data_IF_524171942751
#
_entry.id   IF_524171942751
#
_cell.length_a   1.000
_cell.length_b   1.000
_cell.length_c   1.000
_cell.angle_alpha   90.00
_cell.angle_beta   90.00
_cell.angle_gamma   90.00
#
_symmetry.space_group_name_H-M   'P 1'
#
loop_
_entity.id
_entity.type
_entity.pdbx_description
1 polymer ?
#
# COMPACT_ATOMS: atom_id res chain seq x y z
N UNK A 1 -13.53 -15.12 11.94
CA UNK A 1 -12.30 -15.65 12.71
C UNK A 1 -11.30 -14.53 12.48
N UNK A 2 -10.37 -14.21 13.11
CA UNK A 2 -9.53 -13.37 12.93
C UNK A 2 -8.60 -13.98 12.02
N UNK A 3 -8.20 -13.15 10.82
CA UNK A 3 -6.94 -13.08 9.99
C UNK A 3 -5.66 -12.55 10.34
N UNK A 4 -4.41 -13.53 10.77
CA UNK A 4 -3.81 -12.89 10.95
C UNK A 4 -2.93 -13.49 10.05
N UNK A 5 -1.66 -12.63 9.56
CA UNK A 5 -0.76 -12.88 8.71
C UNK A 5 0.96 -12.57 9.35
N UNK A 6 1.55 -13.20 9.13
CA UNK A 6 3.32 -12.61 9.87
C UNK A 6 3.56 -11.95 8.67
N UNK A 7 4.54 -11.29 8.38
CA UNK A 7 5.50 -11.15 7.66
C UNK A 7 6.40 -12.32 7.42
N UNK A 8 6.91 -13.14 7.78
CA UNK A 8 7.84 -14.46 7.54
C UNK A 8 6.88 -15.29 6.24
N UNK A 9 5.13 -15.30 6.58
CA UNK A 9 4.35 -15.78 5.63
C UNK A 9 4.11 -14.93 4.97
N UNK A 10 4.21 -13.91 4.44
CA UNK A 10 3.67 -13.28 2.86
C UNK A 10 4.77 -12.91 2.32
N UNK A 11 6.18 -12.72 2.72
CA UNK A 11 7.26 -12.56 2.29
C UNK A 11 7.36 -13.11 0.94
N UNK A 12 7.06 -14.27 0.79
CA UNK A 12 6.90 -15.20 -0.45
C UNK A 12 5.84 -14.55 -1.64
N UNK A 13 5.00 -13.54 -1.41
CA UNK A 13 4.44 -12.60 -1.85
C UNK A 13 4.75 -11.87 -3.05
N UNK A 14 6.09 -11.09 -2.29
CA UNK A 14 6.81 -9.87 -2.52
C UNK A 14 7.49 -9.89 -3.82
N UNK A 15 6.44 -8.71 -4.82
CA UNK A 15 6.90 -9.11 -6.39
C UNK A 15 7.71 -7.73 -6.26
N UNK A 16 8.23 -7.79 -7.58
CA UNK A 16 9.23 -6.55 -8.05
C UNK A 16 8.56 -5.96 -9.00
N UNK A 17 8.40 -4.52 -9.44
CA UNK A 17 7.83 -3.79 -10.60
C UNK A 17 8.22 -2.90 -10.93
N UNK A 18 8.58 -2.84 -12.21
CA UNK A 18 9.62 -1.40 -12.89
C UNK A 18 8.29 -0.32 -13.19
N UNK A 19 8.62 0.71 -12.38
CA UNK A 19 7.91 1.98 -12.70
C UNK A 19 8.59 3.13 -12.92
N UNK A 20 7.84 3.87 -13.95
CA UNK A 20 8.47 5.43 -14.59
C UNK A 20 9.47 5.96 -13.53
N UNK A 21 9.51 5.89 -12.29
CA UNK A 21 10.10 6.93 -11.55
C UNK A 21 11.17 5.89 -10.29
N UNK A 22 11.40 4.48 -11.05
CA UNK A 22 12.00 3.74 -10.14
C UNK A 22 11.10 2.09 -10.27
N UNK A 23 11.77 1.55 -8.94
CA UNK A 23 11.13 0.23 -8.55
C UNK A 23 10.44 0.29 -7.61
N UNK A 24 9.36 -0.37 -7.87
CA UNK A 24 8.25 -0.99 -6.47
C UNK A 24 8.45 -2.41 -6.44
N UNK A 25 7.74 -2.25 -5.34
CA UNK A 25 7.95 -3.96 -4.90
C UNK A 25 6.21 -4.04 -4.10
N UNK A 26 5.46 -5.41 -3.92
CA UNK A 26 4.48 -5.59 -3.94
C UNK A 26 4.34 -6.33 -3.10
N UNK A 27 4.37 -6.94 -1.15
CA UNK A 27 4.03 -8.13 -0.27
C UNK A 27 2.07 -8.03 0.21
N UNK A 28 2.02 -9.13 -0.03
CA UNK A 28 0.25 -9.30 -0.09
C UNK A 28 0.03 -10.02 1.25
N UNK A 29 -0.73 -9.46 2.53
CA UNK A 29 -0.92 -9.96 3.47
C UNK A 29 -1.66 -10.73 3.99
N UNK A 30 -3.21 -9.85 3.36
CA UNK A 30 -4.65 -10.38 2.80
C UNK A 30 -5.20 -10.31 1.63
N UNK A 31 -4.88 -11.53 0.85
CA UNK A 31 -5.94 -11.15 -0.44
C UNK A 31 -7.18 -10.93 -0.16
N UNK A 32 -7.84 -10.27 -1.49
CA UNK A 32 -9.18 -10.18 -1.53
C UNK A 32 -9.80 -11.13 -1.88
N UNK A 33 -11.36 -11.41 -2.11
CA UNK A 33 -11.60 -12.96 -2.22
C UNK A 33 -12.40 -12.25 -4.05
N UNK A 34 -11.67 -12.97 -4.75
CA UNK A 34 -11.88 -12.80 -6.44
C UNK A 34 -13.37 -12.97 -6.89
N UNK A 35 -13.84 -13.33 -5.89
CA UNK A 35 -15.32 -13.30 -6.41
C UNK A 35 -16.24 -12.25 -5.41
N UNK A 36 -15.84 -11.28 -4.59
CA UNK A 36 -16.14 -9.96 -3.67
C UNK A 36 -14.85 -9.42 -3.64
N UNK A 37 -14.49 -8.40 -4.80
CA UNK A 37 -13.76 -7.51 -4.55
C UNK A 37 -14.23 -6.57 -3.61
N UNK A 38 -15.08 -6.15 -2.87
CA UNK A 38 -15.20 -5.37 -1.52
C UNK A 38 -14.77 -6.14 -0.39
N UNK A 39 -14.26 -7.66 -0.23
CA UNK A 39 -13.65 -7.78 0.82
C UNK A 39 -12.24 -7.14 1.30
N UNK A 40 -11.80 -6.61 2.33
CA UNK A 40 -10.79 -6.12 3.25
C UNK A 40 -9.88 -6.87 2.54
N UNK A 41 -8.49 -6.44 2.14
CA UNK A 41 -6.90 -6.38 1.48
C UNK A 41 -5.82 -5.51 2.50
N UNK A 42 -4.77 -6.68 2.46
CA UNK A 42 -3.48 -5.68 3.32
C UNK A 42 -2.52 -5.97 2.43
N UNK A 43 -1.39 -5.19 2.04
CA UNK A 43 -0.61 -5.25 1.40
C UNK A 43 0.43 -4.06 2.05
N UNK A 44 2.11 -4.41 1.65
CA UNK A 44 3.07 -3.63 2.27
C UNK A 44 3.45 -3.34 0.43
N UNK A 45 3.75 -1.80 0.27
CA UNK A 45 4.06 -1.58 -0.87
C UNK A 45 5.49 -0.47 -0.73
N UNK A 46 6.75 -1.14 -1.25
CA UNK A 46 8.10 -0.88 -1.27
C UNK A 46 8.64 0.03 -2.38
N UNK A 47 9.23 1.33 -2.18
CA UNK A 47 9.93 1.84 -3.82
C UNK A 47 10.90 2.18 -3.21
N UNK A 48 11.74 2.46 -4.14
CA UNK A 48 13.06 3.42 -4.34
C UNK A 48 12.66 4.55 -4.05
N UNK A 49 13.90 5.43 -3.56
CA UNK A 49 13.67 6.91 -3.32
C UNK A 49 13.82 7.58 -4.65
N UNK A 50 12.60 8.58 -4.75
CA UNK A 50 12.58 9.63 -5.43
C UNK A 50 11.11 8.96 -6.56
N UNK A 51 10.38 8.25 -5.92
CA UNK A 51 10.08 7.45 -6.74
C UNK A 51 8.37 8.35 -6.44
N UNK A 52 7.81 8.81 -7.75
CA UNK A 52 6.93 9.70 -7.91
C UNK A 52 5.36 8.87 -8.05
N UNK A 53 4.26 9.30 -7.63
CA UNK A 53 2.71 8.28 -7.59
C UNK A 53 2.11 9.95 -8.27
N UNK A 54 1.86 9.85 -9.42
CA UNK A 54 0.58 11.07 -9.75
C UNK A 54 -0.51 10.69 -8.85
N UNK A 55 -1.66 11.77 -8.82
CA UNK A 55 -2.18 11.74 -8.26
C UNK A 55 -3.45 10.76 -8.44
N UNK A 56 -4.15 9.97 -7.75
CA UNK A 56 -5.39 8.83 -8.66
C UNK A 56 -6.68 9.01 -7.26
N UNK A 57 -7.10 8.23 -7.83
CA UNK A 57 -8.21 7.54 -6.62
C UNK A 57 -8.69 5.68 -6.48
N UNK A 58 -9.31 5.42 -5.62
CA UNK A 58 -9.35 4.08 -5.40
C UNK A 58 -11.24 3.73 -5.65
N UNK A 59 -11.49 2.58 -5.81
CA UNK A 59 -12.92 2.70 -5.92
C UNK A 59 -13.42 2.16 -4.24
N UNK A 60 -12.64 2.35 -3.47
CA UNK A 60 -12.72 1.79 -1.67
C UNK A 60 -12.13 2.56 -1.20
N UNK A 61 -12.69 2.67 0.34
CA UNK A 61 -11.85 3.44 1.38
C UNK A 61 -10.50 2.27 1.89
N UNK A 62 -9.80 3.54 1.99
CA UNK A 62 -8.20 2.98 2.21
C UNK A 62 -7.85 3.81 3.35
N UNK A 63 -6.66 2.80 4.39
CA UNK A 63 -5.60 2.97 5.01
C UNK A 63 -4.42 3.22 4.75
N UNK A 64 -3.54 4.20 5.02
CA UNK A 64 -2.08 4.08 4.60
C UNK A 64 -1.46 4.23 5.82
N UNK A 65 -0.44 3.44 6.42
CA UNK A 65 0.56 3.20 7.42
C UNK A 65 2.18 3.19 6.93
N UNK A 66 2.89 4.41 7.47
CA UNK A 66 3.73 4.86 6.94
C UNK A 66 4.81 3.65 8.24
N UNK A 67 5.42 2.46 7.54
CA UNK A 67 6.40 1.56 8.41
C UNK A 67 7.64 1.84 8.44
N UNK A 68 8.16 2.24 7.68
CA UNK A 68 9.78 2.87 7.50
C UNK A 68 9.76 3.79 6.47
N UNK A 69 10.90 5.03 6.51
CA UNK A 69 11.03 6.24 5.12
C UNK A 69 10.47 7.11 5.50
N UNK A 70 10.39 7.90 4.47
CA UNK A 70 9.75 9.10 4.54
C UNK A 70 9.13 9.42 3.08
N UNK A 71 8.21 10.49 2.82
CA UNK A 71 8.10 10.52 1.93
C UNK A 71 6.90 12.06 1.70
N UNK A 72 6.02 12.83 0.72
CA UNK A 72 4.95 13.59 0.78
C UNK A 72 3.98 13.26 -0.08
N UNK A 73 2.68 13.32 1.10
CA UNK A 73 1.24 13.54 0.18
C UNK A 73 1.20 14.74 0.22
N UNK A 74 0.96 15.47 -0.78
CA UNK A 74 0.73 16.46 -1.63
C UNK A 74 1.72 17.31 -0.65
N UNK A 75 1.28 18.13 0.53
CA UNK A 75 1.81 19.24 1.24
C UNK A 75 2.19 18.62 2.16
N UNK A 76 1.76 17.12 2.90
CA UNK A 76 1.62 16.67 4.21
C UNK A 76 2.91 15.66 3.95
N UNK A 77 4.19 16.00 5.32
CA UNK A 77 5.31 15.08 5.19
C UNK A 77 4.66 13.77 5.52
N UNK A 78 5.10 12.52 5.49
CA UNK A 78 4.87 11.32 5.88
C UNK A 78 6.33 10.61 6.42
N UNK A 79 5.53 10.62 7.66
CA UNK A 79 6.67 9.74 8.45
C UNK A 79 6.98 8.85 8.85
N UNK A 80 7.40 7.97 9.83
CA UNK A 80 7.12 6.16 10.33
C UNK A 80 6.02 6.72 11.12
N UNK A 81 4.89 5.87 11.21
CA UNK A 81 3.75 5.81 12.06
C UNK A 81 2.65 6.54 11.55
N UNK A 82 2.59 7.85 10.60
CA UNK A 82 1.96 8.39 9.77
C UNK A 82 0.69 7.55 9.11
N UNK A 83 -0.43 8.04 9.41
CA UNK A 83 -1.33 7.30 9.35
C UNK A 83 -2.40 8.63 8.02
N UNK A 84 -2.91 7.68 7.03
CA UNK A 84 -3.58 8.48 6.01
C UNK A 84 -4.80 7.56 5.55
N UNK A 85 -6.23 8.38 5.87
CA UNK A 85 -7.14 8.07 5.31
C UNK A 85 -7.71 8.70 4.14
N UNK A 86 -7.93 7.83 3.27
CA UNK A 86 -8.88 8.55 1.84
C UNK A 86 -10.54 7.33 1.57
N UNK A 87 -11.44 7.85 1.83
CA UNK A 87 -12.64 7.95 1.26
C UNK A 87 -12.41 7.60 -0.44
N UNK A 88 -13.20 5.93 -0.67
CA UNK A 88 -13.47 5.73 -2.14
C UNK A 88 -13.43 6.85 -3.01
N UNK A 89 -13.41 7.00 -3.99
CA UNK A 89 -13.29 7.90 -5.15
C UNK A 89 -12.48 9.15 -4.67
N UNK A 90 -11.75 9.35 -4.28
CA UNK A 90 -11.00 10.54 -3.74
C UNK A 90 -9.52 10.29 -3.60
N UNK A 91 -8.64 11.32 -4.28
CA UNK A 91 -7.67 11.43 -5.05
C UNK A 91 -6.62 11.54 -3.79
#
# INVERSE_FOLDING_TARGET
MPQITAYEDAKATRKERQVPTGTAWRTNFIDPDPQNPATPQAFLVEGTPGRVIKPHFHDYDQYQVIVSGDGLMGKHQLTVNAVHYSRAHTP
#
